data_IF_015464937701
#
_entry.id   IF_015464937701
#
_cell.length_a   1.000
_cell.length_b   1.000
_cell.length_c   1.000
_cell.angle_alpha   90.00
_cell.angle_beta   90.00
_cell.angle_gamma   90.00
#
_symmetry.space_group_name_H-M   'P 1'
#
loop_
_entity.id
_entity.type
_entity.pdbx_description
1 polymer ?
#
# COMPACT_ATOMS: atom_id res chain seq x y z
N UNK A 1 7.45 35.34 3.07
CA UNK A 1 6.60 35.12 3.98
C UNK A 1 6.35 35.08 5.41
N UNK A 2 5.22 35.98 6.22
CA UNK A 2 5.63 36.55 7.23
C UNK A 2 4.50 36.01 7.97
N UNK A 3 4.93 34.91 8.89
CA UNK A 3 3.77 33.83 10.03
C UNK A 3 3.06 34.49 10.44
N UNK A 4 1.99 35.09 10.07
CA UNK A 4 1.09 35.51 11.70
C UNK A 4 0.40 34.30 12.82
N UNK A 5 0.09 35.37 13.59
CA UNK A 5 -0.75 34.47 14.40
C UNK A 5 -2.01 33.13 14.06
N UNK A 6 -2.57 33.27 13.36
CA UNK A 6 -3.45 32.33 12.69
C UNK A 6 -2.53 31.38 12.12
N UNK A 7 -1.38 31.61 11.68
CA UNK A 7 -0.31 30.66 11.10
C UNK A 7 -0.27 28.91 12.24
N UNK A 8 -0.06 29.96 13.42
CA UNK A 8 0.16 29.16 14.32
C UNK A 8 -0.85 28.83 15.34
N UNK A 9 -1.89 28.96 15.39
CA UNK A 9 -3.00 28.08 15.03
C UNK A 9 -3.12 27.12 14.01
N UNK A 10 -3.00 26.96 12.86
CA UNK A 10 -3.22 25.81 12.11
C UNK A 10 -1.86 25.12 12.08
N UNK A 11 -0.47 25.40 12.26
CA UNK A 11 0.60 25.06 13.17
C UNK A 11 0.51 23.84 13.92
N UNK A 12 -0.16 24.53 15.10
CA UNK A 12 -0.66 23.82 16.35
C UNK A 12 -1.38 22.86 15.92
N UNK A 13 -2.40 23.18 15.48
CA UNK A 13 -3.93 21.63 15.04
C UNK A 13 -2.95 20.36 14.23
N UNK A 14 -2.07 21.00 13.00
CA UNK A 14 -1.43 20.11 12.63
C UNK A 14 -0.49 19.27 12.86
N UNK A 15 0.13 19.98 14.09
CA UNK A 15 0.90 19.10 14.89
C UNK A 15 0.49 17.90 15.83
N UNK A 16 -0.98 18.31 16.36
CA UNK A 16 -2.09 17.40 17.20
C UNK A 16 -2.42 16.36 16.15
N UNK A 17 -2.82 17.06 15.03
CA UNK A 17 -3.20 15.96 13.98
C UNK A 17 -1.92 14.84 13.63
N UNK A 18 -1.08 15.07 13.22
CA UNK A 18 0.27 14.14 12.99
C UNK A 18 0.72 13.04 14.47
N UNK A 19 0.44 14.21 15.55
CA UNK A 19 0.61 13.64 16.49
C UNK A 19 -0.32 12.00 16.97
N UNK A 20 -1.62 12.68 17.18
CA UNK A 20 -2.67 11.54 16.90
C UNK A 20 -2.02 10.35 16.08
N UNK A 21 -2.38 10.70 14.88
CA UNK A 21 -1.59 9.63 14.11
C UNK A 21 -0.67 8.44 14.17
N UNK A 22 0.49 9.16 14.65
CA UNK A 22 1.82 8.65 15.46
C UNK A 22 0.83 7.86 16.47
N UNK A 23 0.13 8.47 17.54
CA UNK A 23 0.22 7.55 18.92
C UNK A 23 -1.10 6.17 18.36
N UNK A 24 -1.56 6.49 17.42
CA UNK A 24 -2.40 5.52 16.82
C UNK A 24 -1.48 4.23 15.74
N UNK A 25 -0.46 4.92 15.40
CA UNK A 25 0.29 3.92 14.39
C UNK A 25 0.42 2.76 15.24
N UNK A 26 -0.16 1.53 14.83
CA UNK A 26 0.58 0.35 15.64
C UNK A 26 1.82 -0.37 15.63
N UNK A 27 2.43 -1.12 16.76
CA UNK A 27 3.43 -1.29 16.67
C UNK A 27 4.06 -2.29 15.89
N UNK A 28 3.47 -2.78 14.97
CA UNK A 28 3.73 -3.62 14.40
C UNK A 28 3.70 -3.04 12.54
N UNK A 29 4.14 -3.46 11.57
CA UNK A 29 4.36 -3.21 10.12
C UNK A 29 4.28 -4.12 9.77
N UNK A 30 3.44 -3.16 8.60
CA UNK A 30 2.61 -4.12 7.30
C UNK A 30 4.57 -5.24 6.93
N UNK A 31 4.45 -6.28 6.45
CA UNK A 31 5.31 -6.94 5.61
C UNK A 31 4.77 -7.11 3.99
N UNK A 32 5.78 -6.65 3.37
CA UNK A 32 5.55 -6.75 1.85
C UNK A 32 5.29 -8.06 1.05
N UNK A 33 4.70 -7.98 -0.09
CA UNK A 33 4.08 -9.53 -0.38
C UNK A 33 5.49 -10.19 -0.97
N UNK A 34 6.13 -11.30 -0.90
CA UNK A 34 7.22 -11.86 -0.81
C UNK A 34 7.31 -11.90 -2.62
N UNK A 35 8.63 -11.69 -3.31
CA UNK A 35 8.85 -11.63 -4.85
C UNK A 35 9.28 -13.29 -4.72
N UNK A 36 8.50 -14.28 -4.48
CA UNK A 36 8.77 -15.39 -5.12
C UNK A 36 8.01 -16.25 -6.31
N UNK A 37 8.17 -17.83 -6.55
CA UNK A 37 7.51 -17.97 -7.45
C UNK A 37 5.56 -18.03 -7.25
N UNK A 38 5.28 -18.46 -5.67
CA UNK A 38 3.73 -18.51 -5.63
C UNK A 38 3.18 -17.08 -5.57
N UNK A 39 3.81 -16.04 -5.15
CA UNK A 39 3.50 -14.76 -5.61
C UNK A 39 3.57 -14.36 -6.53
N UNK A 40 4.22 -14.79 -7.80
CA UNK A 40 4.31 -14.36 -9.02
C UNK A 40 3.01 -13.93 -9.77
N UNK A 41 2.21 -14.28 -9.62
CA UNK A 41 0.88 -14.32 -10.55
C UNK A 41 0.03 -12.72 -9.90
N UNK A 42 0.46 -12.68 -8.76
CA UNK A 42 0.00 -10.95 -8.50
C UNK A 42 0.76 -10.08 -8.71
N UNK A 43 2.39 -10.24 -8.69
CA UNK A 43 3.44 -9.50 -9.52
C UNK A 43 2.94 -9.07 -11.30
N UNK A 44 2.57 -10.17 -11.75
CA UNK A 44 2.32 -10.27 -13.39
C UNK A 44 1.07 -9.38 -13.33
N UNK A 45 -0.10 -10.01 -12.62
CA UNK A 45 -0.80 -8.97 -12.65
C UNK A 45 -1.07 -7.51 -12.39
N UNK A 46 -0.54 -7.30 -11.85
CA UNK A 46 -0.38 -5.64 -11.27
C UNK A 46 0.25 -4.88 -11.90
N UNK A 47 1.01 -5.73 -12.74
CA UNK A 47 2.11 -4.60 -13.60
C UNK A 47 2.01 -5.51 -14.72
N UNK A 48 0.90 -6.33 -15.67
CA UNK A 48 0.44 -6.60 -16.67
C UNK A 48 0.30 -5.23 -17.80
N UNK A 49 -0.15 -4.14 -17.40
CA UNK A 49 -0.25 -2.45 -18.29
C UNK A 49 0.94 -1.71 -18.03
N UNK A 50 2.15 -2.23 -17.62
CA UNK A 50 3.02 -1.61 -17.27
C UNK A 50 3.74 -0.69 -18.56
N UNK A 51 3.97 0.26 -18.84
CA UNK A 51 4.29 0.88 -19.61
C UNK A 51 6.06 0.27 -20.06
N UNK A 52 5.86 0.21 -21.14
CA UNK A 52 7.45 -0.19 -22.44
C UNK A 52 8.40 0.79 -21.55
N UNK A 53 9.80 0.61 -21.92
CA UNK A 53 11.04 1.30 -22.08
C UNK A 53 11.04 2.73 -23.19
N UNK A 54 9.71 1.99 -24.11
CA UNK A 54 9.26 2.91 -25.36
C UNK A 54 8.34 4.27 -24.93
N UNK A 55 7.52 4.13 -23.64
CA UNK A 55 6.69 4.65 -23.62
C UNK A 55 7.09 5.98 -23.10
N UNK A 56 5.63 7.08 -23.03
CA UNK A 56 6.25 8.59 -23.10
C UNK A 56 6.78 8.72 -21.40
N UNK A 57 7.55 9.59 -21.17
CA UNK A 57 8.10 10.14 -19.91
C UNK A 57 7.28 9.88 -19.22
N UNK A 58 5.79 10.70 -19.99
CA UNK A 58 4.46 10.84 -18.77
C UNK A 58 3.93 9.69 -18.56
N UNK A 59 3.66 8.51 -19.22
CA UNK A 59 3.13 7.64 -18.80
C UNK A 59 3.97 6.70 -18.17
N UNK A 60 5.35 6.67 -17.86
CA UNK A 60 6.05 6.35 -17.02
C UNK A 60 5.64 6.66 -15.47
N UNK A 61 5.74 7.91 -15.94
CA UNK A 61 5.71 8.85 -14.30
C UNK A 61 4.37 8.31 -13.32
N UNK A 62 3.78 8.60 -14.34
CA UNK A 62 2.06 8.37 -13.71
C UNK A 62 1.50 7.04 -13.65
N UNK A 63 2.14 5.49 -14.13
CA UNK A 63 1.44 4.47 -14.26
C UNK A 63 1.39 3.95 -12.76
N UNK A 64 0.06 3.35 -12.53
CA UNK A 64 -0.12 2.80 -10.99
C UNK A 64 -0.42 1.48 -11.41
N UNK A 65 0.01 0.51 -10.69
CA UNK A 65 -0.37 -1.09 -10.61
C UNK A 65 -1.68 -1.44 -10.77
N UNK A 66 -2.37 -2.40 -11.02
CA UNK A 66 -3.64 -2.75 -10.93
C UNK A 66 -3.62 -3.46 -9.91
N UNK A 67 -3.54 -3.08 -8.72
CA UNK A 67 -3.79 -3.66 -7.11
C UNK A 67 -4.92 -4.36 -6.81
N UNK A 68 -6.01 -3.91 -7.34
CA UNK A 68 -7.48 -4.64 -7.17
C UNK A 68 -7.85 -5.65 -7.93
N UNK A 69 -7.43 -5.87 -9.36
CA UNK A 69 -7.37 -7.04 -10.63
C UNK A 69 -6.36 -7.98 -9.80
N UNK A 70 -5.41 -7.62 -8.92
CA UNK A 70 -3.87 -8.59 -8.35
C UNK A 70 -4.70 -9.31 -7.10
N UNK A 71 -5.46 -8.39 -6.37
CA UNK A 71 -5.95 -9.23 -5.04
C UNK A 71 -6.47 -10.37 -5.05
N UNK A 72 -7.79 -10.63 -6.19
CA UNK A 72 -8.33 -12.03 -6.68
C UNK A 72 -7.48 -12.99 -6.13
N UNK A 73 -6.32 -13.09 -6.54
CA UNK A 73 -4.86 -14.61 -6.20
C UNK A 73 -5.02 -14.96 -4.75
N UNK A 74 -4.83 -13.71 -3.83
CA UNK A 74 -5.03 -14.07 -2.49
C UNK A 74 -5.98 -14.38 -1.52
N UNK A 75 -6.93 -14.55 -1.65
CA UNK A 75 -7.91 -15.05 -0.69
C UNK A 75 -8.11 -17.05 -0.60
N UNK A 76 -7.59 -17.41 -2.29
CA UNK A 76 -7.76 -18.96 -2.18
C UNK A 76 -6.20 -19.53 -0.63
N UNK A 77 -5.12 -18.39 -0.86
CA UNK A 77 -4.38 -19.18 -0.14
C UNK A 77 -4.49 -18.65 1.24
N UNK A 78 -4.99 -17.32 1.47
CA UNK A 78 -4.76 -16.37 3.13
C UNK A 78 -6.37 -16.41 3.54
N UNK A 79 -7.31 -17.57 2.93
CA UNK A 79 -8.60 -17.98 3.37
C UNK A 79 -8.88 -19.30 3.40
N UNK A 80 -9.34 -19.71 2.32
CA UNK A 80 -9.28 -20.84 2.08
C UNK A 80 -8.25 -22.06 2.32
N UNK A 81 -6.91 -22.04 1.85
CA UNK A 81 -5.93 -23.27 1.90
C UNK A 81 -5.30 -22.93 3.50
N UNK A 82 -5.46 -22.26 4.28
CA UNK A 82 -5.04 -22.72 5.69
C UNK A 82 -4.00 -21.42 5.74
N UNK A 83 -3.07 -20.35 5.18
CA UNK A 83 -2.58 -19.18 5.97
C UNK A 83 -3.45 -18.78 6.75
N UNK A 84 -3.17 -18.74 7.89
CA UNK A 84 -4.36 -17.80 8.92
C UNK A 84 -3.49 -16.08 8.98
N UNK A 85 -4.80 -15.54 8.96
CA UNK A 85 -4.09 -14.06 9.58
C UNK A 85 -4.30 -14.19 10.93
N UNK A 86 -2.50 -13.19 11.42
CA UNK A 86 -2.58 -12.94 13.01
C UNK A 86 -3.90 -12.61 13.77
N UNK A 87 -4.06 -12.74 14.31
CA UNK A 87 -5.36 -12.17 15.47
C UNK A 87 -6.15 -11.41 15.30
N UNK A 88 -5.33 -9.52 15.44
CA UNK A 88 -5.18 -8.57 15.49
C UNK A 88 -5.43 -8.33 13.52
N UNK A 89 -5.38 -8.89 12.83
CA UNK A 89 -5.34 -8.45 11.23
C UNK A 89 -6.36 -7.56 11.20
N UNK A 90 -6.67 -6.66 9.94
CA UNK A 90 -7.62 -6.05 9.29
C UNK A 90 -8.54 -6.60 8.72
N UNK A 91 -9.66 -5.86 8.77
CA UNK A 91 -10.67 -6.63 7.40
C UNK A 91 -10.13 -7.05 6.13
N UNK A 92 -10.81 -8.40 5.72
CA UNK A 92 -9.80 -8.89 4.24
C UNK A 92 -10.24 -8.19 3.62
N UNK A 93 -9.92 -7.23 3.42
CA UNK A 93 -10.31 -5.92 1.94
C UNK A 93 -8.92 -5.01 1.43
N UNK A 94 -8.80 -5.08 0.42
CA UNK A 94 -7.67 -4.17 0.22
C UNK A 94 -6.02 -4.88 0.22
N UNK A 95 -6.27 -6.10 0.50
CA UNK A 95 -4.84 -6.67 0.98
C UNK A 95 -2.89 -6.02 0.49
N UNK A 96 -3.41 -5.51 -1.02
CA UNK A 96 -2.25 -4.48 -1.67
C UNK A 96 -2.31 -2.81 -0.89
N UNK A 97 -3.16 -2.50 -0.16
CA UNK A 97 -3.36 -1.25 0.30
C UNK A 97 -2.19 -1.46 1.13
N UNK A 98 -1.98 -2.39 2.28
CA UNK A 98 -1.47 -2.96 3.31
C UNK A 98 0.48 -3.42 2.60
N UNK A 99 0.14 -4.91 2.22
CA UNK A 99 0.92 -5.11 1.42
C UNK A 99 1.70 -4.87 0.34
N UNK A 100 2.19 -4.18 0.45
CA UNK A 100 3.17 -2.96 -0.54
C UNK A 100 3.59 -4.63 -1.65
N UNK A 101 3.68 -4.31 -2.75
CA UNK A 101 4.38 -4.91 -3.74
C UNK A 101 5.53 -4.68 -3.87
N UNK A 102 6.77 -4.93 -3.63
CA UNK A 102 8.11 -4.53 -3.81
C UNK A 102 8.62 -4.83 -5.36
N UNK A 103 9.35 -3.81 -5.78
CA UNK A 103 10.67 -4.15 -6.90
C UNK A 103 11.26 -4.99 -6.87
N UNK A 104 11.03 -5.57 -7.76
CA UNK A 104 11.81 -6.96 -8.40
C UNK A 104 13.15 -6.25 -9.45
#
# INVERSE_FOLDING_TARGET
MKLVKRDWLFAGLFVVVIGTFIAISGKEKTRPVPPDGTHRIVYETAFRNAPGPDASIFKRAFFKPDKKGAEVYCEPCHKEKGVPFPPNHPPKNRCLFCHKLVKS
#
